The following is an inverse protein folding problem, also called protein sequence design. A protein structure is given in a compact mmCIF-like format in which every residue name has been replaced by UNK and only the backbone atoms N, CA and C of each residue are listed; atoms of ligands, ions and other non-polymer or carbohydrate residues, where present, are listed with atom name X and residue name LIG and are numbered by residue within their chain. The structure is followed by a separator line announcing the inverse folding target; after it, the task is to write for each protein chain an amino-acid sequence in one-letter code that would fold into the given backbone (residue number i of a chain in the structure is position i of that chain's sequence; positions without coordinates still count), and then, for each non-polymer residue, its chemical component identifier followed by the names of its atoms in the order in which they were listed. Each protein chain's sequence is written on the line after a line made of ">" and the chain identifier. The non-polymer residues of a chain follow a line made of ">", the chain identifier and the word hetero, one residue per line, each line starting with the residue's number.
data_IF_585217663052
#
_entry.id   IF_585217663052
#
_cell.length_a   1.000
_cell.length_b   1.000
_cell.length_c   1.000
_cell.angle_alpha   90.00
_cell.angle_beta   90.00
_cell.angle_gamma   90.00
#
_symmetry.space_group_name_H-M   'P 1'
#
loop_
_entity.id
_entity.type
_entity.pdbx_description
1 polymer ?
#
# COMPACT_ATOMS: atom_id res chain seq x y z
N UNK A 1 19.23 9.79 6.36
CA UNK A 1 17.73 9.46 6.48
C UNK A 1 17.98 7.92 5.54
N UNK A 2 16.80 7.38 6.55
CA UNK A 2 16.27 5.89 5.70
C UNK A 2 15.01 5.96 5.03
N UNK A 3 14.43 5.72 4.10
CA UNK A 3 13.00 6.12 3.97
C UNK A 3 12.27 4.83 4.02
N UNK A 4 10.78 4.31 4.79
CA UNK A 4 10.61 2.97 4.59
C UNK A 4 9.09 2.74 4.55
N UNK A 5 8.59 2.36 3.10
CA UNK A 5 7.63 1.76 2.69
C UNK A 5 7.02 0.98 3.18
N UNK A 6 5.88 1.45 3.79
CA UNK A 6 5.13 0.10 5.18
C UNK A 6 3.83 0.01 4.41
N UNK A 7 3.08 -1.37 4.76
CA UNK A 7 2.17 -2.12 4.23
C UNK A 7 2.10 -2.24 2.77
N UNK A 8 3.55 -3.16 2.64
CA UNK A 8 3.47 -3.73 1.57
C UNK A 8 2.72 -5.02 1.17
N UNK A 9 2.57 -6.07 2.73
CA UNK A 9 1.50 -6.85 3.08
C UNK A 9 0.04 -6.48 2.13
N UNK A 10 -0.56 -4.97 2.21
CA UNK A 10 -1.55 -5.15 1.35
C UNK A 10 -1.57 -4.65 0.04
N UNK A 11 -0.10 -5.06 -1.01
CA UNK A 11 -0.30 -4.42 -2.48
C UNK A 11 -0.13 -6.09 -3.15
N UNK A 12 -0.97 -6.15 -4.14
CA UNK A 12 -0.84 -7.75 -4.94
C UNK A 12 0.45 -7.64 -5.30
N UNK A 13 0.99 -9.25 -5.97
CA UNK A 13 1.99 -9.06 -6.92
C UNK A 13 1.29 -8.79 -8.39
N UNK A 14 2.54 -7.94 -9.04
CA UNK A 14 1.82 -8.13 -10.43
C UNK A 14 2.15 -9.23 -11.45
N UNK A 15 1.58 -9.06 -12.70
CA UNK A 15 1.59 -10.50 -13.72
C UNK A 15 3.02 -10.78 -13.67
N UNK A 16 3.96 -10.07 -13.72
CA UNK A 16 5.06 -10.01 -14.43
C UNK A 16 5.85 -9.55 -13.59
N UNK A 17 7.44 -10.36 -13.07
CA UNK A 17 8.54 -10.12 -12.02
C UNK A 17 8.96 -8.98 -12.10
N UNK A 18 9.21 -8.47 -10.83
CA UNK A 18 9.96 -7.19 -10.71
C UNK A 18 8.99 -6.10 -10.21
N UNK A 19 8.09 -6.46 -9.47
CA UNK A 19 7.10 -5.69 -9.40
C UNK A 19 7.72 -4.88 -7.49
N UNK A 20 8.20 -5.78 -7.55
CA UNK A 20 9.06 -5.29 -6.03
C UNK A 20 9.82 -4.02 -6.11
N UNK A 21 10.58 -4.29 -7.44
CA UNK A 21 11.82 -2.84 -7.49
C UNK A 21 10.45 -2.14 -8.14
N UNK A 22 9.57 -1.70 -8.96
CA UNK A 22 8.66 -0.85 -9.67
C UNK A 22 8.16 -0.32 -7.95
N UNK A 23 7.40 -0.94 -6.78
CA UNK A 23 7.21 -0.27 -6.04
C UNK A 23 8.47 0.55 -5.20
N UNK A 24 9.78 0.17 -5.10
CA UNK A 24 10.69 0.48 -4.33
C UNK A 24 10.83 1.96 -5.63
N UNK A 25 11.08 2.16 -6.65
CA UNK A 25 11.36 3.20 -7.65
C UNK A 25 9.94 3.93 -7.59
N UNK A 26 8.48 3.22 -7.37
CA UNK A 26 7.33 4.22 -7.14
C UNK A 26 7.64 5.13 -5.65
N UNK A 27 8.42 4.50 -4.55
CA UNK A 27 8.31 5.36 -3.07
C UNK A 27 9.47 6.21 -3.61
N UNK A 28 10.87 6.38 -4.43
CA UNK A 28 11.93 6.69 -4.69
C UNK A 28 11.46 8.93 -5.32
N UNK A 29 10.48 8.00 -6.31
CA UNK A 29 9.58 9.03 -7.07
C UNK A 29 8.55 10.08 -6.28
N UNK A 30 8.18 9.56 -5.63
CA UNK A 30 7.45 9.83 -4.35
C UNK A 30 8.15 10.91 -3.77
N UNK A 31 8.94 10.26 -2.84
CA UNK A 31 9.70 11.11 -2.34
C UNK A 31 10.90 12.55 -2.99
N UNK A 32 11.33 11.68 -4.03
CA UNK A 32 11.52 12.79 -5.28
C UNK A 32 11.17 14.13 -5.41
N UNK A 33 9.67 13.70 -5.71
CA UNK A 33 8.62 15.19 -5.76
C UNK A 33 8.19 15.65 -4.59
N UNK A 34 8.19 15.03 -3.19
CA UNK A 34 8.06 16.15 -2.39
C UNK A 34 9.07 16.35 -2.10
N UNK A 35 10.48 16.32 -2.68
CA UNK A 35 11.52 17.76 -2.36
C UNK A 35 12.57 17.19 -1.17
N UNK A 36 12.01 15.70 -0.83
CA UNK A 36 12.99 15.35 0.72
C UNK A 36 14.46 14.75 -0.09
N UNK A 37 14.58 14.20 -1.23
CA UNK A 37 16.12 13.96 -2.12
C UNK A 37 16.80 15.17 -2.06
N UNK A 38 16.27 16.34 -2.26
CA UNK A 38 17.39 17.93 -2.24
C UNK A 38 17.41 18.32 -0.83
N UNK A 39 16.24 18.08 -0.15
CA UNK A 39 16.81 18.98 1.49
C UNK A 39 17.21 17.96 2.25
N UNK A 40 17.38 16.39 2.15
CA UNK A 40 17.67 15.02 3.18
C UNK A 40 18.97 14.66 2.17
N UNK A 41 20.06 13.86 3.50
CA UNK A 41 20.42 12.88 2.52
C UNK A 41 20.02 11.18 2.94
N UNK A 42 19.63 10.96 1.51
CA UNK A 42 18.60 9.43 1.79
C UNK A 42 19.48 8.57 1.77
N UNK A 43 19.78 7.44 2.40
CA UNK A 43 21.17 6.53 2.33
C UNK A 43 20.59 5.28 1.99
N UNK A 44 19.11 4.96 2.32
CA UNK A 44 18.33 3.81 1.78
C UNK A 44 16.77 3.76 1.65
N UNK A 45 16.16 3.07 0.77
CA UNK A 45 14.77 3.40 0.63
C UNK A 45 14.44 1.82 0.74
N UNK A 46 13.49 1.21 1.80
CA UNK A 46 13.04 -0.53 1.99
C UNK A 46 11.63 -0.36 2.98
N UNK A 47 11.47 -1.62 1.92
CA UNK A 47 9.82 -1.56 1.59
C UNK A 47 9.51 -2.68 2.96
N UNK A 48 8.52 -2.40 3.76
CA UNK A 48 8.31 -3.36 4.76
C UNK A 48 7.07 -3.73 4.88
N UNK A 49 6.66 -4.60 5.73
CA UNK A 49 5.32 -4.62 6.26
C UNK A 49 5.54 -4.95 7.63
N UNK A 50 5.24 -4.21 8.73
CA UNK A 50 5.43 -4.18 10.33
C UNK A 50 4.35 -5.46 10.87
N UNK A 51 3.13 -5.54 9.76
CA UNK A 51 1.99 -6.18 10.29
C UNK A 51 2.54 -7.86 10.15
N UNK A 52 3.46 -8.18 9.21
CA UNK A 52 3.96 -9.35 9.11
C UNK A 52 5.09 -9.65 9.48
N UNK A 53 5.88 -8.74 9.50
CA UNK A 53 7.29 -8.57 9.78
C UNK A 53 8.14 -8.77 8.64
N UNK A 54 7.83 -8.79 7.39
CA UNK A 54 8.12 -9.04 5.82
C UNK A 54 9.37 -7.52 5.93
N UNK A 55 10.38 -7.79 5.53
CA UNK A 55 11.73 -7.12 5.38
C UNK A 55 12.16 -6.34 6.17
N UNK A 56 11.58 -6.67 7.67
CA UNK A 56 12.16 -5.84 8.70
C UNK A 56 14.17 -6.19 9.72
N UNK A 57 13.92 -7.39 9.61
CA UNK A 57 14.96 -7.90 9.48
C UNK A 57 16.14 -7.14 8.26
N UNK A 58 15.56 -6.78 7.35
CA UNK A 58 16.74 -6.32 6.52
C UNK A 58 16.49 -4.92 6.66
N UNK A 59 15.58 -4.09 7.16
CA UNK A 59 15.82 -3.08 8.19
C UNK A 59 16.67 -2.67 8.77
N UNK A 60 16.75 -3.54 9.68
CA UNK A 60 16.82 -3.48 11.26
C UNK A 60 18.61 -3.72 10.51
N UNK A 61 18.94 -4.78 10.00
CA UNK A 61 20.63 -4.98 9.28
C UNK A 61 21.02 -3.63 8.66
N UNK A 62 20.10 -2.77 8.01
CA UNK A 62 20.41 -1.42 6.57
C UNK A 62 20.55 -0.58 7.99
N UNK A 63 20.18 -0.54 9.36
CA UNK A 63 19.85 0.37 10.28
C UNK A 63 21.52 0.71 10.65
N UNK A 64 21.66 -0.95 11.35
CA UNK A 64 22.91 -0.89 11.88
C UNK A 64 24.45 -0.91 11.09
N UNK A 65 24.08 -1.06 9.74
CA UNK A 65 25.06 -0.77 9.05
C UNK A 65 25.40 0.39 8.67
N UNK A 66 24.87 1.52 9.15
CA UNK A 66 24.75 3.02 8.47
C UNK A 66 25.10 3.66 9.96
N UNK A 67 24.52 2.83 10.92
CA UNK A 67 24.57 3.26 12.81
C UNK A 67 25.61 3.55 13.20
N UNK A 68 26.39 2.01 12.86
CA UNK A 68 27.93 1.69 13.04
C UNK A 68 29.01 2.30 12.53
N UNK A 69 29.36 3.23 13.15
CA UNK A 69 30.85 4.35 12.62
C UNK A 69 31.74 2.82 12.30
N UNK A 70 32.96 3.40 11.10
CA UNK A 70 34.04 2.60 11.06
C UNK A 70 35.23 2.08 12.55
N UNK A 71 34.82 2.73 13.53
CA UNK A 71 35.45 2.45 14.60
C UNK A 71 34.84 1.44 15.57
N UNK A 72 33.92 0.99 15.22
CA UNK A 72 32.48 0.38 16.39
C UNK A 72 31.99 1.44 17.28
N UNK A 73 31.93 2.95 17.34
CA UNK A 73 31.52 3.58 18.10
C UNK A 73 30.05 3.83 17.44
N UNK A 74 29.38 3.35 18.23
CA UNK A 74 27.68 3.88 18.07
C UNK A 74 27.07 4.99 17.96
N UNK A 75 26.68 5.51 16.74
CA UNK A 75 25.93 6.69 16.43
C UNK A 75 25.06 7.08 17.49
N UNK A 76 24.44 8.75 17.26
CA UNK A 76 23.27 8.94 18.43
C UNK A 76 21.96 8.40 17.90
N UNK A 77 20.97 8.84 18.66
CA UNK A 77 19.42 8.54 19.13
C UNK A 77 18.91 7.97 17.29
N UNK A 78 18.18 7.03 17.58
CA UNK A 78 17.04 7.09 16.07
C UNK A 78 16.03 7.68 16.34
N UNK A 79 15.50 8.25 15.00
CA UNK A 79 14.11 9.12 15.21
C UNK A 79 13.18 8.30 14.69
N UNK A 80 12.28 8.06 14.46
CA UNK A 80 11.32 6.89 13.50
C UNK A 80 10.23 8.33 13.39
N UNK A 81 9.98 8.81 12.58
CA UNK A 81 9.23 10.18 12.26
C UNK A 81 8.19 9.81 11.00
N UNK A 82 6.92 10.03 10.94
CA UNK A 82 5.66 9.61 9.98
C UNK A 82 4.49 10.54 10.74
N UNK A 83 3.55 10.53 9.35
CA UNK A 83 2.02 10.60 9.62
C UNK A 83 1.32 9.71 10.51
N UNK A 84 0.25 10.06 11.00
CA UNK A 84 -0.89 8.87 11.57
C UNK A 84 -1.22 7.91 10.68
N UNK A 85 -1.18 6.79 11.55
CA UNK A 85 -1.73 5.52 10.67
C UNK A 85 -0.95 4.86 8.97
N UNK A 86 0.45 5.66 9.31
CA UNK A 86 1.36 4.83 8.50
C UNK A 86 2.40 3.37 8.92
N UNK A 87 1.77 3.42 10.03
CA UNK A 87 2.32 2.28 10.73
C UNK A 87 3.44 2.19 11.46
N UNK A 88 3.72 3.39 12.35
CA UNK A 88 4.94 3.78 13.35
C UNK A 88 5.01 2.82 14.49
N UNK A 89 3.38 2.61 14.95
CA UNK A 89 3.05 1.32 16.61
C UNK A 89 3.55 0.74 16.48
N UNK A 90 3.08 -0.35 14.89
CA UNK A 90 3.35 -1.25 14.22
C UNK A 90 4.70 -1.78 14.31
N UNK A 91 4.70 -1.28 13.61
CA UNK A 91 6.86 -1.10 13.58
C UNK A 91 7.59 -1.03 14.31
N UNK A 92 7.25 -0.41 15.45
CA UNK A 92 8.01 -0.38 17.09
C UNK A 92 7.60 -1.68 17.61
N UNK A 93 6.48 -2.00 17.54
CA UNK A 93 6.23 -3.23 18.21
C UNK A 93 7.21 -4.33 17.90
N UNK A 94 7.19 -4.46 16.30
CA UNK A 94 8.05 -5.29 15.58
C UNK A 94 9.67 -5.36 15.96
N UNK A 95 9.95 -3.89 15.63
CA UNK A 95 11.20 -3.97 16.36
C UNK A 95 11.78 -4.37 17.86
N UNK A 96 10.47 -4.47 19.16
CA UNK A 96 10.36 -4.78 20.19
C UNK A 96 10.57 -6.27 20.03
N UNK A 97 10.30 -6.97 18.89
CA UNK A 97 10.18 -8.44 18.74
C UNK A 97 11.28 -9.09 18.09
N UNK A 98 12.44 -8.03 17.06
CA UNK A 98 13.26 -8.64 16.72
C UNK A 98 14.49 -8.31 17.18
N UNK A 99 15.63 -9.16 16.69
CA UNK A 99 17.09 -8.89 17.42
C UNK A 99 17.49 -7.07 17.69
N UNK A 100 16.77 -6.40 16.87
CA UNK A 100 17.10 -5.03 17.70
C UNK A 100 17.15 -4.32 19.26
N UNK A 101 15.90 -5.53 20.20
CA UNK A 101 15.86 -4.95 21.68
C UNK A 101 16.61 -5.80 22.13
N UNK A 102 17.44 -5.74 23.33
CA UNK A 102 18.05 -6.36 24.08
C UNK A 102 17.22 -6.93 25.24
N UNK A 103 16.07 -6.50 25.73
CA UNK A 103 15.05 -7.35 26.30
C UNK A 103 14.35 -8.04 25.47
N UNK A 104 13.95 -9.09 25.39
CA UNK A 104 12.62 -9.86 24.98
C UNK A 104 11.59 -9.45 25.66
N UNK A 105 11.11 -8.13 25.41
CA UNK A 105 10.24 -7.38 26.82
C UNK A 105 9.00 -7.85 26.46
N UNK A 106 8.24 -9.32 26.64
CA UNK A 106 7.01 -9.22 26.07
C UNK A 106 6.36 -8.12 26.91
N UNK A 107 6.79 -7.94 28.67
CA UNK A 107 6.13 -7.23 29.43
C UNK A 107 6.38 -5.91 28.95
N UNK A 108 7.43 -5.37 28.12
CA UNK A 108 7.40 -3.57 27.66
C UNK A 108 5.99 -3.33 26.81
N UNK A 109 6.53 -4.55 25.77
CA UNK A 109 4.69 -4.57 24.27
C UNK A 109 3.47 -4.02 25.16
N UNK A 110 3.16 -4.86 25.81
CA UNK A 110 1.66 -4.49 26.66
C UNK A 110 1.78 -2.90 27.01
N UNK A 111 2.74 -2.55 27.37
CA UNK A 111 2.57 -0.89 28.42
C UNK A 111 2.82 -0.20 26.83
N UNK A 112 3.40 -0.61 25.60
CA UNK A 112 3.66 0.41 24.34
C UNK A 112 2.03 0.53 23.49
N UNK A 113 1.50 -0.69 23.44
CA UNK A 113 -0.05 -0.97 22.95
C UNK A 113 -0.91 -0.31 23.73
N UNK A 114 -1.03 -0.49 25.20
CA UNK A 114 -1.77 0.22 25.91
C UNK A 114 -1.95 1.86 26.10
N UNK A 115 -2.06 2.53 25.11
CA UNK A 115 -2.16 3.63 25.06
C UNK A 115 -4.28 3.70 25.01
N UNK A 116 -4.90 3.91 26.01
CA UNK A 116 -6.08 3.76 26.84
C UNK A 116 -7.23 4.83 25.67
N UNK A 117 -6.79 5.73 24.70
CA UNK A 117 -7.11 7.04 23.99
C UNK A 117 -7.13 7.23 22.41
N UNK A 118 -8.15 6.88 21.96
CA UNK A 118 -7.98 7.35 20.40
C UNK A 118 -7.06 8.89 20.16
N UNK A 119 -6.12 8.98 19.91
CA UNK A 119 -5.35 10.25 19.39
C UNK A 119 -4.61 10.68 20.21
N UNK A 120 -3.33 10.20 19.75
CA UNK A 120 -1.62 10.47 19.88
C UNK A 120 -0.75 10.05 20.98
N UNK A 121 -0.28 9.33 20.51
CA UNK A 121 1.25 9.15 21.84
C UNK A 121 2.01 10.32 22.03
N UNK A 122 1.44 11.26 23.36
CA UNK A 122 2.06 12.44 23.41
C UNK A 122 3.63 12.01 24.26
N UNK A 123 4.07 10.86 24.47
CA UNK A 123 4.95 10.62 25.32
C UNK A 123 6.32 10.00 24.28
N UNK A 124 7.05 10.71 24.28
CA UNK A 124 8.24 9.90 23.41
C UNK A 124 8.56 8.60 23.95
N UNK A 125 8.66 7.38 23.29
CA UNK A 125 8.73 6.31 23.89
C UNK A 125 10.52 6.12 23.27
N UNK A 126 11.03 5.66 24.53
CA UNK A 126 12.25 5.26 23.93
C UNK A 126 13.21 4.06 24.91
N UNK A 127 13.64 3.06 24.08
CA UNK A 127 14.06 2.08 24.37
C UNK A 127 15.45 1.70 24.26
N UNK A 128 16.51 0.81 25.00
CA UNK A 128 17.65 0.17 24.69
C UNK A 128 17.82 -0.70 23.44
N UNK A 129 18.50 -0.03 22.17
CA UNK A 129 18.91 -1.26 21.54
C UNK A 129 20.17 -2.39 21.65
N UNK A 130 19.90 -3.54 21.23
CA UNK A 130 21.11 -4.39 21.24
C UNK A 130 22.75 -3.58 20.47
N UNK A 131 23.89 -3.84 21.26
CA UNK A 131 24.81 -3.01 21.08
C UNK A 131 25.25 -4.15 19.74
N UNK A 132 25.62 -3.99 18.68
CA UNK A 132 25.82 -4.42 17.44
C UNK A 132 27.61 -4.96 17.91
N UNK A 133 27.89 -5.66 18.15
CA UNK A 133 29.87 -6.02 18.00
C UNK A 133 29.84 -6.55 16.96
N UNK A 134 30.97 -6.61 16.27
CA UNK A 134 31.40 -7.84 14.63
C UNK A 134 31.03 -8.87 14.98
N UNK A 135 31.41 -9.84 15.94
CA UNK A 135 30.29 -11.34 16.36
C UNK A 135 29.47 -11.26 16.32
N UNK A 136 28.50 -10.46 17.10
CA UNK A 136 27.07 -10.21 16.71
C UNK A 136 26.42 -10.30 15.49
N UNK A 137 26.79 -9.07 15.08
CA UNK A 137 26.74 -9.24 13.58
C UNK A 137 26.49 -10.09 12.44
N UNK A 138 28.19 -10.66 12.62
CA UNK A 138 28.17 -12.00 12.08
C UNK A 138 27.34 -13.20 11.54
N UNK A 139 27.35 -13.53 13.30
CA UNK A 139 26.16 -14.29 13.26
C UNK A 139 24.50 -14.35 13.22
N UNK A 140 24.25 -12.96 12.92
CA UNK A 140 23.18 -12.73 12.50
C UNK A 140 23.22 -12.47 10.93
N UNK A 141 24.00 -12.19 10.38
CA UNK A 141 24.35 -12.74 9.02
C UNK A 141 24.33 -13.62 8.43
N UNK A 142 24.73 -14.83 9.38
CA UNK A 142 24.53 -16.31 9.20
C UNK A 142 23.46 -17.00 9.38
N UNK A 143 22.72 -16.33 10.42
CA UNK A 143 21.23 -16.83 10.52
C UNK A 143 20.48 -16.28 9.32
N UNK A 144 20.42 -14.90 8.46
CA UNK A 144 19.88 -14.11 7.67
C UNK A 144 20.30 -15.09 6.01
N UNK A 145 21.64 -15.07 6.23
CA UNK A 145 21.48 -16.17 4.66
C UNK A 145 21.31 -17.62 5.03
N UNK A 146 21.20 -18.13 5.93
CA UNK A 146 20.05 -19.27 5.97
C UNK A 146 18.49 -19.42 5.46
N UNK A 147 18.16 -18.80 6.54
CA UNK A 147 16.77 -17.83 5.81
C UNK A 147 16.38 -17.44 4.45
N UNK A 148 17.35 -16.63 4.05
CA UNK A 148 17.41 -16.06 2.27
C UNK A 148 17.52 -17.54 1.79
N UNK A 149 18.41 -18.70 1.53
CA UNK A 149 18.87 -19.81 1.58
C UNK A 149 17.25 -20.65 1.37
N UNK A 150 16.90 -21.08 2.51
CA UNK A 150 15.48 -21.45 2.52
C UNK A 150 14.44 -20.64 1.79
N UNK A 151 14.29 -19.46 2.43
CA UNK A 151 13.65 -18.82 0.94
C UNK A 151 13.24 -19.32 -0.17
N UNK A 152 14.48 -18.92 -1.08
CA UNK A 152 14.46 -19.18 -2.09
C UNK A 152 14.47 -20.75 -2.95
N UNK A 153 14.45 -21.48 -2.22
CA UNK A 153 14.30 -23.04 -1.99
C UNK A 153 12.92 -23.56 -2.33
N UNK A 154 12.08 -22.80 -1.26
CA UNK A 154 10.34 -22.64 -1.16
C UNK A 154 10.22 -22.02 -2.75
N UNK A 155 10.04 -20.70 -2.80
CA UNK A 155 10.27 -20.46 -4.06
C UNK A 155 9.85 -21.16 -5.52
N UNK A 156 11.24 -21.78 -4.99
CA UNK A 156 11.43 -22.40 -6.43
C UNK A 156 10.79 -23.88 -6.32
N UNK A 157 10.14 -24.67 -5.26
CA UNK A 157 9.58 -25.46 -5.44
C UNK A 157 7.71 -25.06 -5.70
N UNK A 158 7.71 -24.04 -5.25
CA UNK A 158 5.99 -23.48 -6.12
C UNK A 158 6.51 -23.25 -7.38
N UNK A 159 7.28 -22.79 -7.83
CA UNK A 159 7.52 -22.80 -9.14
C UNK A 159 6.98 -24.10 -9.97
N UNK A 160 8.14 -25.05 -9.33
CA UNK A 160 7.62 -26.51 -9.80
C UNK A 160 6.16 -26.79 -9.69
N UNK A 161 5.37 -27.21 -8.67
CA UNK A 161 4.52 -27.33 -8.30
C UNK A 161 3.25 -26.55 -9.01
N UNK A 162 3.18 -24.73 -9.41
CA UNK A 162 2.52 -24.53 -10.70
C UNK A 162 2.96 -24.94 -11.92
N UNK A 163 3.75 -24.91 -12.33
CA UNK A 163 4.38 -25.62 -13.75
C UNK A 163 3.81 -27.26 -13.65
N UNK A 164 4.03 -28.24 -13.08
CA UNK A 164 3.01 -29.31 -12.74
C UNK A 164 1.23 -29.28 -12.37
N UNK A 165 0.73 -28.01 -11.91
CA UNK A 165 -0.57 -28.52 -11.57
C UNK A 165 -1.25 -27.41 -12.73
N UNK A 166 -0.73 -26.62 -13.62
CA UNK A 166 -1.43 -24.84 -13.96
C UNK A 166 -2.37 -24.40 -13.13
N UNK A 167 -2.13 -24.59 -11.79
CA UNK A 167 -3.12 -23.91 -10.44
C UNK A 167 -2.67 -22.54 -10.54
N UNK A 168 -3.10 -21.68 -10.80
CA UNK A 168 -2.87 -20.39 -11.16
C UNK A 168 -2.48 -19.44 -9.32
N UNK A 169 -3.36 -20.12 -9.08
CA UNK A 169 -3.65 -19.64 -7.23
C UNK A 169 -1.66 -20.28 -6.18
N UNK A 170 -1.22 -21.06 -6.68
CA UNK A 170 -0.38 -21.81 -6.40
C UNK A 170 0.88 -20.64 -6.86
N UNK A 171 0.98 -20.36 -7.99
CA UNK A 171 1.90 -19.47 -8.37
C UNK A 171 2.28 -18.41 -7.79
N UNK A 172 0.66 -17.43 -7.61
CA UNK A 172 1.07 -16.18 -6.83
C UNK A 172 0.53 -15.99 -5.21
N UNK A 173 0.83 -17.65 -5.00
CA UNK A 173 0.93 -17.81 -3.11
C UNK A 173 2.43 -17.73 -2.95
N UNK A 174 3.51 -17.44 -3.91
CA UNK A 174 4.91 -17.64 -4.13
C UNK A 174 5.43 -16.71 -3.16
N UNK A 175 5.28 -15.51 -3.29
CA UNK A 175 5.13 -13.90 -2.74
C UNK A 175 4.56 -13.66 -1.23
N UNK A 176 3.80 -14.09 -1.43
CA UNK A 176 2.88 -13.82 -0.36
C UNK A 176 2.59 -15.03 0.83
N UNK A 177 2.78 -16.30 0.87
CA UNK A 177 3.15 -17.04 2.07
C UNK A 177 3.94 -16.78 3.15
N UNK A 178 5.05 -15.72 3.32
CA UNK A 178 5.62 -14.80 3.87
C UNK A 178 4.85 -14.01 4.71
N UNK A 179 4.07 -12.86 3.97
CA UNK A 179 3.32 -12.07 4.15
C UNK A 179 2.20 -12.40 5.06
N UNK A 180 1.73 -13.30 5.42
CA UNK A 180 0.18 -14.21 5.37
C UNK A 180 0.90 -15.06 7.18
N UNK A 181 2.02 -15.76 6.80
CA UNK A 181 2.14 -16.71 7.93
C UNK A 181 2.22 -16.07 9.47
N UNK A 182 1.35 -15.61 9.97
CA UNK A 182 1.42 -16.36 11.30
C UNK A 182 0.70 -17.31 11.97
N UNK A 183 -0.62 -17.55 10.94
CA UNK A 183 -1.75 -18.46 11.05
C UNK A 183 -1.22 -19.60 10.30
N UNK A 184 -0.56 -20.02 9.04
CA UNK A 184 -0.40 -20.69 8.46
C UNK A 184 1.03 -21.86 8.13
N UNK A 185 1.62 -21.47 9.52
CA UNK A 185 2.63 -22.19 10.17
C UNK A 185 2.99 -23.47 10.29
N UNK A 186 1.57 -24.12 10.69
CA UNK A 186 1.29 -25.25 10.75
C UNK A 186 1.23 -26.41 9.65
N UNK A 187 0.69 -25.99 8.22
CA UNK A 187 0.75 -26.93 7.27
C UNK A 187 1.80 -26.98 6.30
N UNK A 188 2.39 -26.42 5.92
CA UNK A 188 3.41 -25.90 4.63
C UNK A 188 4.54 -26.11 5.40
N UNK A 189 4.97 -25.88 6.82
CA UNK A 189 6.25 -26.82 7.71
C UNK A 189 6.44 -28.22 8.16
N UNK A 190 5.03 -28.98 8.13
CA UNK A 190 4.80 -30.36 8.19
C UNK A 190 5.49 -31.18 7.10
N UNK A 191 5.08 -30.19 5.79
CA UNK A 191 6.22 -31.39 4.40
C UNK A 191 7.31 -30.88 4.01
N UNK A 192 7.99 -29.60 4.91
CA UNK A 192 9.67 -29.61 4.41
C UNK A 192 10.46 -29.51 5.73
N UNK A 193 10.00 -30.00 6.88
CA UNK A 193 10.69 -30.16 7.67
C UNK A 193 11.58 -31.45 8.00
N UNK A 194 11.13 -32.35 7.50
CA UNK A 194 12.19 -33.75 8.11
C UNK A 194 13.40 -33.58 7.74
N UNK A 195 14.14 -32.44 7.41
CA UNK A 195 15.70 -32.53 7.25
C UNK A 195 16.22 -31.12 8.23
N UNK A 196 15.84 -30.77 9.24
CA UNK A 196 16.89 -30.12 9.76
C UNK A 196 16.40 -28.69 10.66
N UNK A 197 16.16 -29.57 11.84
CA UNK A 197 16.00 -28.85 13.23
C UNK A 197 16.75 -29.64 14.30
N UNK A 198 17.92 -29.62 14.38
CA UNK A 198 19.02 -29.45 15.33
C UNK A 198 20.22 -28.16 14.98
N UNK A 199 19.73 -27.20 15.52
CA UNK A 199 20.68 -26.42 16.43
C UNK A 199 19.79 -25.52 17.21
N UNK A 200 20.36 -25.22 18.66
CA UNK A 200 20.84 -23.81 19.14
C UNK A 200 19.96 -22.80 19.44
N UNK A 201 18.84 -22.93 20.75
CA UNK A 201 18.44 -22.09 21.39
C UNK A 201 19.41 -21.54 21.91
N UNK A 202 20.19 -20.89 22.31
CA UNK A 202 21.49 -20.40 22.87
C UNK A 202 20.44 -19.20 23.51
N UNK A 203 19.98 -19.49 25.01
CA UNK A 203 19.84 -18.60 25.36
C UNK A 203 21.24 -17.62 26.46
N UNK A 204 20.34 -16.02 26.05
CA UNK A 204 21.47 -15.51 25.63
C UNK A 204 21.81 -14.83 27.30
N UNK A 205 23.03 -15.29 27.88
CA UNK A 205 23.39 -14.80 29.51
C UNK A 205 23.50 -12.95 29.81
N UNK A 206 23.13 -12.80 30.07
CA UNK A 206 22.45 -11.35 30.71
C UNK A 206 23.70 -10.36 31.11
N UNK A 207 24.95 -11.53 31.41
CA UNK A 207 26.04 -10.52 32.63
C UNK A 207 27.15 -10.32 31.93
N UNK A 208 26.89 -9.95 30.41
CA UNK A 208 27.95 -9.79 29.12
C UNK A 208 28.41 -8.56 29.91
N UNK A 209 29.96 -8.47 30.35
CA UNK A 209 30.18 -6.95 30.14
C UNK A 209 30.24 -5.73 29.32
N UNK A 210 30.04 -6.08 28.35
CA UNK A 210 29.89 -5.16 26.89
C UNK A 210 28.51 -4.37 26.86
N UNK A 211 27.96 -4.80 27.93
CA UNK A 211 26.75 -3.50 28.02
C UNK A 211 26.92 -2.26 28.82
N UNK A 212 27.79 -2.08 29.04
CA UNK A 212 28.14 -0.83 30.02
C UNK A 212 28.22 0.58 29.04
N UNK A 213 28.06 0.31 27.91
CA UNK A 213 27.32 1.72 27.14
C UNK A 213 26.00 2.15 27.44
N UNK A 214 25.43 3.30 28.23
CA UNK A 214 24.38 3.90 28.27
C UNK A 214 23.43 3.69 27.55
N UNK A 215 21.83 3.29 27.48
CA UNK A 215 21.30 2.93 26.45
C UNK A 215 20.52 4.10 25.33
N UNK A 216 20.87 3.78 24.46
CA UNK A 216 20.80 4.74 22.99
C UNK A 216 19.74 4.28 22.83
N UNK A 217 18.17 5.29 22.09
CA UNK A 217 17.45 4.40 21.90
C UNK A 217 16.71 4.95 20.67
N UNK A 218 15.61 4.45 20.46
CA UNK A 218 14.98 5.29 19.54
C UNK A 218 13.90 5.85 19.46
N UNK A 219 13.50 7.07 19.29
CA UNK A 219 11.99 8.11 19.64
C UNK A 219 11.11 8.57 18.43
N UNK A 220 10.11 8.41 18.70
CA UNK A 220 8.95 8.32 17.32
C UNK A 220 8.45 9.65 17.90
N UNK A 221 8.22 10.30 16.61
CA UNK A 221 7.76 11.49 16.76
C UNK A 221 6.49 11.60 15.70
N UNK A 222 5.32 12.62 16.24
CA UNK A 222 4.05 12.13 15.50
C UNK A 222 3.69 13.42 14.69
N UNK A 223 3.39 13.51 13.44
CA UNK A 223 3.27 14.49 12.77
C UNK A 223 1.84 14.69 11.92
N UNK A 224 0.48 15.45 12.23
CA UNK A 224 -0.87 15.24 11.84
C UNK A 224 -0.88 15.78 10.65
N UNK A 225 -1.09 15.30 8.89
CA UNK A 225 -1.95 16.48 8.13
C UNK A 225 -1.94 15.55 7.08
N UNK A 226 -3.28 14.36 6.70
CA UNK A 226 -3.50 13.49 5.67
C UNK A 226 -4.74 13.36 5.71
N UNK A 227 -5.71 13.30 5.04
CA UNK A 227 -6.95 13.28 4.59
C UNK A 227 -7.80 12.19 5.74
N UNK A 228 -7.11 10.97 6.30
CA UNK A 228 -7.16 10.37 7.41
C UNK A 228 -7.89 11.15 8.58
N UNK A 229 -7.45 12.43 8.90
CA UNK A 229 -8.24 13.31 9.71
C UNK A 229 -9.87 13.85 10.04
N UNK A 230 -10.29 13.90 8.29
CA UNK A 230 -11.43 13.96 8.82
C UNK A 230 -13.08 12.73 9.07
N UNK A 231 -12.10 12.52 10.37
CA UNK A 231 -13.05 11.49 10.63
C UNK A 231 -12.31 11.63 12.41
N UNK A 232 -12.31 12.51 13.17
CA UNK A 232 -12.53 12.67 14.76
C UNK A 232 -12.96 11.26 15.09
N UNK A 233 -12.59 10.08 16.35
CA UNK A 233 -12.06 8.81 16.60
C UNK A 233 -13.02 8.57 17.36
N UNK A 234 -13.91 7.39 17.17
CA UNK A 234 -14.25 6.48 18.32
C UNK A 234 -13.50 5.08 18.15
N UNK A 235 -13.24 4.87 18.60
CA UNK A 235 -11.68 3.51 18.94
C UNK A 235 -12.34 2.42 17.80
N UNK A 236 -13.36 2.34 17.74
CA UNK A 236 -14.29 0.99 16.74
C UNK A 236 -13.89 1.13 15.72
N UNK A 237 -13.76 2.05 14.77
CA UNK A 237 -13.94 2.02 13.79
C UNK A 237 -12.87 2.69 12.50
N UNK A 238 -12.01 3.15 12.98
CA UNK A 238 -10.71 3.30 12.44
C UNK A 238 -10.28 2.13 11.00
N UNK A 239 -10.52 0.77 11.60
CA UNK A 239 -9.90 0.04 11.10
C UNK A 239 -10.72 -0.64 10.18
N UNK A 240 -12.38 0.00 9.53
CA UNK A 240 -12.95 0.28 8.36
C UNK A 240 -12.47 0.74 7.03
N UNK A 241 -11.60 1.92 7.21
CA UNK A 241 -11.04 2.05 5.60
C UNK A 241 -9.34 1.67 5.29
N UNK A 242 -9.05 0.73 6.34
CA UNK A 242 -7.62 0.31 5.81
C UNK A 242 -8.07 -1.55 5.63
N UNK A 243 -7.47 -1.86 4.21
CA UNK A 243 -7.68 -3.00 4.12
C UNK A 243 -6.84 -4.22 5.17
N UNK A 244 -7.07 -4.71 5.52
CA UNK A 244 -6.58 -5.81 6.78
C UNK A 244 -6.08 -7.42 5.80
N UNK A 245 -6.42 -7.45 4.45
CA UNK A 245 -6.21 -7.98 3.69
C UNK A 245 -5.77 -7.33 1.92
N UNK A 246 -5.17 -8.40 1.51
CA UNK A 246 -4.50 -7.72 -0.03
C UNK A 246 -5.76 -7.37 -1.03
N UNK A 247 -5.26 -6.56 -1.61
CA UNK A 247 -6.41 -5.75 -2.62
C UNK A 247 -6.56 -6.46 -3.50
N UNK A 248 -7.59 -7.21 -3.73
CA UNK A 248 -7.70 -7.94 -5.00
C UNK A 248 -8.30 -6.76 -6.31
N UNK A 249 -7.66 -6.62 -7.47
CA UNK A 249 -7.77 -5.93 -8.65
C UNK A 249 -9.31 -6.55 -9.06
N UNK A 250 -10.25 -5.55 -9.51
CA UNK A 250 -11.28 -5.13 -9.98
C UNK A 250 -11.36 -4.78 -10.77
N UNK A 251 -11.20 -5.33 -12.40
CA UNK A 251 -11.38 -4.98 -13.81
C UNK A 251 -12.65 -4.48 -14.45
N UNK A 252 -12.57 -3.70 -14.74
CA UNK A 252 -14.70 -2.34 -15.75
C UNK A 252 -13.93 -2.26 -16.93
N UNK A 253 -15.20 -2.73 -17.85
CA UNK A 253 -14.68 -2.26 -19.25
C UNK A 253 -16.29 -1.28 -19.17
N UNK A 254 -15.40 -0.32 -19.91
CA UNK A 254 -16.71 0.53 -19.82
C UNK A 254 -16.04 1.82 -21.19
N UNK A 255 -17.07 2.33 -21.62
CA UNK A 255 -17.20 3.38 -22.69
C UNK A 255 -16.97 4.48 -22.26
N UNK A 256 -17.13 5.56 -23.57
CA UNK A 256 -17.12 7.12 -23.03
C UNK A 256 -18.31 7.04 -22.43
N UNK A 257 -18.73 8.18 -21.72
CA UNK A 257 -19.53 8.51 -20.54
C UNK A 257 -19.77 7.43 -19.49
N UNK A 258 -18.82 6.87 -19.02
CA UNK A 258 -19.00 6.08 -18.35
C UNK A 258 -18.39 6.28 -16.97
N UNK A 259 -18.90 6.00 -15.37
CA UNK A 259 -18.59 6.53 -14.33
C UNK A 259 -18.22 5.48 -13.61
N UNK A 260 -16.79 5.07 -13.06
CA UNK A 260 -16.69 4.16 -11.84
C UNK A 260 -16.69 4.94 -10.57
N UNK A 261 -17.34 3.99 -10.31
CA UNK A 261 -17.74 4.46 -8.03
C UNK A 261 -17.14 4.04 -7.68
N UNK A 262 -16.23 3.97 -6.44
CA UNK A 262 -15.77 3.24 -5.66
C UNK A 262 -16.15 3.91 -4.18
N UNK A 263 -17.14 2.66 -3.72
CA UNK A 263 -18.50 3.63 -2.36
C UNK A 263 -18.67 4.57 -3.07
N UNK A 264 -18.60 5.54 -2.04
CA UNK A 264 -18.97 6.78 -1.99
C UNK A 264 -17.80 8.08 -1.58
N UNK A 265 -16.76 7.52 -1.90
CA UNK A 265 -15.27 8.09 -1.19
C UNK A 265 -14.78 8.62 -2.47
N UNK A 266 -15.19 7.85 -3.76
CA UNK A 266 -14.30 8.16 -4.99
C UNK A 266 -14.78 7.59 -6.23
N UNK A 267 -14.38 8.82 -7.08
CA UNK A 267 -15.40 8.71 -8.75
C UNK A 267 -14.56 8.63 -9.68
N UNK A 268 -14.55 8.00 -10.81
CA UNK A 268 -13.21 8.01 -12.02
C UNK A 268 -14.52 7.99 -13.28
N UNK A 269 -14.65 9.14 -13.86
CA UNK A 269 -15.97 9.56 -15.12
C UNK A 269 -14.96 9.55 -16.44
N UNK A 270 -14.99 8.34 -17.09
CA UNK A 270 -14.22 8.09 -18.88
C UNK A 270 -15.26 9.19 -19.29
N UNK A 271 -14.33 10.67 -19.72
CA UNK A 271 -15.21 11.42 -20.29
C UNK A 271 -15.27 10.84 -22.08
N UNK A 272 -13.70 10.91 -22.63
CA UNK A 272 -13.88 10.43 -23.81
C UNK A 272 -12.62 9.55 -23.79
N UNK A 273 -12.58 8.45 -24.81
CA UNK A 273 -11.26 7.50 -24.80
C UNK A 273 -11.50 7.91 -26.67
N UNK A 274 -10.42 8.21 -27.63
CA UNK A 274 -10.15 8.56 -28.72
C UNK A 274 -9.30 7.55 -29.64
N UNK A 275 -9.19 7.18 -31.08
CA UNK A 275 -8.52 6.33 -31.77
C UNK A 275 -8.85 6.50 -32.79
N UNK A 276 -7.70 7.34 -33.59
CA UNK A 276 -7.65 8.02 -35.11
C UNK A 276 -9.34 8.01 -35.72
N UNK A 277 -9.72 9.33 -34.58
CA UNK A 277 -10.85 9.92 -35.11
C UNK A 277 -12.02 9.16 -34.77
N UNK A 278 -12.07 8.19 -34.32
CA UNK A 278 -13.50 7.96 -33.67
C UNK A 278 -13.09 7.54 -32.34
N UNK A 279 -14.23 8.57 -31.97
CA UNK A 279 -15.03 8.29 -30.40
C UNK A 279 -15.50 6.94 -30.36
N UNK A 280 -15.32 6.07 -29.10
CA UNK A 280 -16.01 5.46 -28.88
C UNK A 280 -14.92 3.91 -28.63
N UNK A 281 -13.90 4.25 -28.24
CA UNK A 281 -12.88 2.94 -27.94
C UNK A 281 -13.53 2.76 -26.21
N UNK A 282 -13.08 1.66 -25.99
CA UNK A 282 -13.04 1.25 -24.94
C UNK A 282 -11.86 1.32 -23.93
N UNK A 283 -12.28 1.64 -22.86
CA UNK A 283 -11.09 1.31 -22.05
C UNK A 283 -11.72 0.14 -20.27
N UNK A 284 -10.36 0.02 -20.31
CA UNK A 284 -10.27 -0.99 -18.96
C UNK A 284 -9.44 0.03 -18.32
N UNK A 285 -10.78 -0.09 -17.03
CA UNK A 285 -10.30 0.45 -15.68
C UNK A 285 -10.09 -0.54 -14.90
N UNK A 286 -8.69 -1.02 -14.29
CA UNK A 286 -8.70 -1.71 -13.03
C UNK A 286 -8.67 -1.43 -12.00
N UNK A 287 -9.08 -1.53 -10.67
CA UNK A 287 -9.36 -1.06 -9.45
C UNK A 287 -8.78 -1.41 -8.71
N UNK A 288 -7.75 -1.07 -7.98
CA UNK A 288 -6.71 -1.46 -6.73
C UNK A 288 -7.58 -0.89 -5.73
N UNK A 289 -7.98 -1.00 -4.88
CA UNK A 289 -9.03 -0.59 -3.82
C UNK A 289 -8.83 -1.63 -2.71
N UNK A 290 -9.60 -1.31 -1.23
CA UNK A 290 -10.40 -1.83 -0.20
C UNK A 290 -11.00 -3.22 -1.01
N UNK A 291 -11.40 -4.42 -0.71
CA UNK A 291 -12.52 -4.87 -1.12
C UNK A 291 -13.94 -4.60 -0.31
N UNK A 292 -13.87 -3.94 0.85
CA UNK A 292 -14.76 -3.08 1.43
C UNK A 292 -15.54 -2.48 0.90
N UNK A 293 -15.23 -1.58 -0.49
CA UNK A 293 -15.69 -0.61 -0.86
C UNK A 293 -16.44 -0.98 -2.27
N UNK A 294 -17.77 -1.23 -2.21
CA UNK A 294 -17.99 -1.19 -4.13
C UNK A 294 -17.38 -0.64 -5.21
N UNK A 295 -17.29 -1.47 -6.10
CA UNK A 295 -17.09 -1.14 -7.42
C UNK A 295 -18.01 -0.87 -7.93
N UNK A 296 -18.52 -0.04 -8.70
CA UNK A 296 -19.76 -0.38 -9.62
C UNK A 296 -19.69 0.77 -11.07
N UNK A 297 -19.97 0.32 -11.77
CA UNK A 297 -20.04 1.53 -13.16
C UNK A 297 -21.54 1.69 -13.56
N UNK A 298 -21.73 2.96 -13.98
CA UNK A 298 -22.92 3.74 -14.44
C UNK A 298 -22.71 4.56 -15.56
N UNK A 299 -23.82 5.46 -16.34
CA UNK A 299 -23.99 6.04 -17.06
C UNK A 299 -23.36 7.35 -16.02
N UNK A 300 -22.46 8.25 -17.07
CA UNK A 300 -22.43 9.74 -16.05
C UNK A 300 -23.52 10.64 -16.10
N UNK A 301 -24.77 10.61 -16.57
CA UNK A 301 -26.18 11.03 -16.27
C UNK A 301 -27.03 10.45 -15.45
N UNK A 302 -26.70 9.52 -14.73
CA UNK A 302 -27.41 8.56 -13.39
C UNK A 302 -26.80 9.02 -11.79
N UNK A 303 -25.51 9.30 -12.26
CA UNK A 303 -24.60 9.29 -11.07
C UNK A 303 -24.65 10.48 -9.93
N UNK A 304 -25.01 11.40 -10.03
CA UNK A 304 -25.09 11.98 -9.19
C UNK A 304 -26.56 12.21 -8.29
N UNK A 305 -27.75 11.45 -8.88
CA UNK A 305 -29.33 11.16 -8.25
C UNK A 305 -28.77 9.89 -7.79
N UNK A 306 -27.93 8.93 -8.24
CA UNK A 306 -27.70 7.71 -7.59
C UNK A 306 -26.88 7.84 -5.79
N UNK A 307 -25.53 8.88 -5.86
CA UNK A 307 -24.65 9.43 -4.94
C UNK A 307 -25.75 10.49 -4.09
N UNK A 308 -26.90 10.95 -4.19
CA UNK A 308 -27.65 11.62 -3.40
C UNK A 308 -28.75 10.98 -2.46
N UNK A 309 -29.12 9.84 -3.51
CA UNK A 309 -30.08 8.54 -2.64
C UNK A 309 -29.03 7.12 -1.94
N UNK A 310 -27.88 7.20 -2.33
CA UNK A 310 -27.16 6.02 -1.49
C UNK A 310 -26.27 6.72 -0.47
N UNK A 311 -25.56 7.59 -0.58
CA UNK A 311 -24.46 8.24 0.15
C UNK A 311 -24.67 7.64 1.66
N UNK A 312 -24.26 7.30 2.55
CA UNK A 312 -23.95 6.23 3.50
C UNK A 312 -24.54 4.89 3.44
N UNK A 313 -25.09 4.75 2.81
CA UNK A 313 -25.25 3.22 2.44
C UNK A 313 -24.35 2.20 2.98
N UNK A 314 -24.44 1.04 4.13
CA UNK A 314 -23.23 0.51 4.30
C UNK A 314 -22.42 -0.98 2.95
N UNK A 315 -24.00 -0.73 1.89
CA UNK A 315 -23.32 -1.53 0.85
C UNK A 315 -22.17 -0.76 -0.34
N UNK A 316 -22.29 0.36 0.09
CA UNK A 316 -20.66 1.29 -0.83
C UNK A 316 -20.05 1.25 0.38
N UNK A 317 -20.02 0.57 1.50
CA UNK A 317 -18.92 0.88 2.06
C UNK A 317 -18.23 1.71 3.07
N UNK A 318 -18.13 2.87 2.31
CA UNK A 318 -17.79 4.25 2.74
C UNK A 318 -18.66 5.12 2.03
N UNK A 319 -18.97 6.64 2.41
CA UNK A 319 -18.61 6.80 3.99
C UNK A 319 -20.00 6.09 4.69
N UNK A 320 -19.63 5.71 5.81
CA UNK A 320 -20.32 5.19 7.15
C UNK A 320 -20.66 6.05 8.23
N UNK A 321 -21.72 6.55 8.64
CA UNK A 321 -22.27 7.11 9.93
C UNK A 321 -23.34 7.28 10.12
N UNK A 322 -23.83 8.15 11.16
CA UNK A 322 -24.80 8.58 11.67
C UNK A 322 -25.01 9.79 11.00
N UNK A 323 -26.45 10.36 10.41
CA UNK A 323 -26.79 11.54 10.25
C UNK A 323 -25.68 12.92 10.08
N UNK A 324 -25.57 13.12 11.74
CA UNK A 324 -24.54 14.04 11.65
C UNK A 324 -22.61 13.92 11.00
N UNK A 325 -22.37 12.97 10.99
CA UNK A 325 -21.49 12.84 10.50
C UNK A 325 -21.13 12.19 9.19
N UNK A 326 -22.42 11.73 8.75
CA UNK A 326 -22.55 12.09 6.83
C UNK A 326 -22.50 14.02 6.72
N UNK A 327 -23.57 14.37 7.41
CA UNK A 327 -23.36 16.18 7.42
C UNK A 327 -21.94 16.37 7.34
N UNK A 328 -20.62 16.18 8.02
CA UNK A 328 -19.22 16.42 8.37
C UNK A 328 -18.62 15.52 7.00
N UNK A 329 -19.20 14.65 6.06
CA UNK A 329 -18.51 14.24 5.18
C UNK A 329 -18.04 15.68 4.12
N UNK A 330 -16.82 15.67 3.84
CA UNK A 330 -16.26 16.66 2.69
C UNK A 330 -17.13 16.72 1.29
N UNK A 331 -17.63 17.50 0.75
CA UNK A 331 -17.99 17.49 -0.86
C UNK A 331 -16.84 16.70 -1.47
N UNK A 332 -16.83 16.06 -2.73
CA UNK A 332 -16.12 15.55 -3.45
C UNK A 332 -15.59 16.90 -4.45
N UNK A 333 -14.59 17.16 -4.73
CA UNK A 333 -14.30 18.03 -5.94
C UNK A 333 -13.11 17.03 -7.11
N UNK A 334 -12.72 17.49 -8.43
CA UNK A 334 -12.61 16.72 -8.58
C UNK A 334 -11.01 17.60 -9.60
N UNK A 335 -10.52 16.74 -10.34
CA UNK A 335 -9.49 17.17 -11.25
C UNK A 335 -9.35 16.51 -12.64
N UNK A 336 -9.09 16.88 -13.53
CA UNK A 336 -9.39 16.27 -15.36
C UNK A 336 -7.79 15.64 -15.52
N UNK A 337 -7.13 14.81 -16.35
CA UNK A 337 -6.55 14.15 -16.03
C UNK A 337 -7.17 13.76 -18.05
N UNK A 338 -5.75 14.48 -18.74
CA UNK A 338 -5.41 13.75 -19.78
C UNK A 338 -4.11 13.07 -20.44
N UNK A 339 -4.63 11.48 -20.26
CA UNK A 339 -3.98 10.58 -20.84
C UNK A 339 -3.28 10.17 -22.32
N UNK A 340 -2.46 10.65 -22.48
CA UNK A 340 -1.87 10.25 -23.67
C UNK A 340 -1.33 8.69 -24.24
N UNK A 341 -1.55 7.75 -24.83
CA UNK A 341 -1.27 6.30 -24.22
C UNK A 341 -0.30 6.22 -25.77
N UNK A 342 1.38 6.19 -25.19
CA UNK A 342 2.45 6.01 -25.62
C UNK A 342 2.54 4.66 -26.06
N UNK A 343 1.96 3.29 -25.17
CA UNK A 343 1.86 2.03 -25.59
C UNK A 343 0.47 1.11 -25.19
N UNK A 344 0.13 1.49 -26.56
CA UNK A 344 -1.64 1.23 -26.83
C UNK A 344 -1.78 -0.69 -26.47
N UNK A 345 -2.40 -0.66 -25.97
CA UNK A 345 -2.39 -2.07 -25.29
C UNK A 345 -3.54 -2.65 -24.36
N UNK A 346 -4.05 -3.97 -24.59
CA UNK A 346 -5.21 -4.66 -24.13
C UNK A 346 -4.64 -5.08 -22.94
N UNK A 347 -3.42 -5.47 -22.28
CA UNK A 347 -2.89 -6.28 -21.63
C UNK A 347 -2.02 -5.11 -20.30
N UNK A 348 -1.29 -4.21 -21.23
CA UNK A 348 -0.36 -3.31 -20.21
C UNK A 348 -1.30 -1.68 -20.00
N UNK A 349 -1.18 -1.75 -18.46
CA UNK A 349 -1.74 -0.11 -18.17
C UNK A 349 -0.48 0.90 -18.63
N UNK A 350 -1.14 2.29 -19.17
CA UNK A 350 -0.61 3.50 -19.45
C UNK A 350 -0.03 4.18 -18.69
N UNK A 351 -1.21 4.30 -17.58
CA UNK A 351 -1.14 4.95 -16.72
C UNK A 351 -2.03 4.48 -15.29
N UNK A 352 -1.56 4.93 -14.34
CA UNK A 352 -2.53 5.05 -12.90
C UNK A 352 -3.17 6.09 -12.61
N UNK A 353 -4.45 6.49 -12.34
CA UNK A 353 -5.02 7.37 -11.40
C UNK A 353 -5.17 7.33 -9.63
N UNK A 354 -3.79 7.51 -9.08
CA UNK A 354 -3.93 7.74 -7.93
C UNK A 354 -5.01 8.28 -7.22
N UNK A 355 -5.72 7.55 -6.23
CA UNK A 355 -6.57 7.70 -5.30
C UNK A 355 -6.11 8.16 -3.73
N UNK A 356 -5.57 9.41 -3.01
CA UNK A 356 -4.57 8.66 -2.30
C UNK A 356 -5.19 8.24 -0.99
N UNK A 357 -4.74 7.03 -0.08
CA UNK A 357 -5.81 6.38 0.63
C UNK A 357 -6.70 5.55 0.24
N UNK A 358 -7.28 5.70 -0.78
CA UNK A 358 -8.17 4.98 -1.35
C UNK A 358 -8.22 3.69 -2.02
N UNK A 359 -6.50 4.10 -2.89
CA UNK A 359 -6.40 3.13 -4.00
C UNK A 359 -5.80 3.86 -5.55
N UNK A 360 -5.88 3.15 -6.45
CA UNK A 360 -5.90 3.83 -7.50
C UNK A 360 -6.31 3.09 -8.57
N UNK A 361 -6.61 3.28 -9.73
CA UNK A 361 -7.34 2.82 -11.01
C UNK A 361 -5.94 3.05 -12.29
N UNK A 362 -6.18 1.44 -12.65
CA UNK A 362 -5.37 1.20 -13.75
C UNK A 362 -5.65 1.63 -14.94
N UNK A 363 -5.50 2.21 -15.96
CA UNK A 363 -6.14 2.65 -16.78
C UNK A 363 -5.45 1.73 -18.48
N UNK A 364 -6.02 0.89 -19.07
CA UNK A 364 -5.32 0.27 -19.88
C UNK A 364 -6.98 0.30 -21.31
N UNK A 365 -6.08 1.03 -22.60
CA UNK A 365 -6.63 1.38 -23.90
C UNK A 365 -5.86 0.85 -25.24
N UNK A 366 -6.39 0.71 -25.67
CA UNK A 366 -6.00 0.90 -27.63
C UNK A 366 -6.36 2.27 -28.32
N UNK A 367 -7.13 3.13 -27.25
CA UNK A 367 -7.34 4.67 -27.61
C UNK A 367 -5.43 5.09 -27.77
N UNK A 368 -5.37 6.17 -28.45
CA UNK A 368 -4.06 7.43 -28.57
C UNK A 368 -4.53 7.58 -26.99
N UNK A 369 -5.65 8.42 -26.96
CA UNK A 369 -6.11 9.49 -25.94
C UNK A 369 -6.98 9.45 -25.11
N UNK A 370 -7.01 9.42 -23.92
CA UNK A 370 -8.36 9.15 -22.90
C UNK A 370 -8.05 10.07 -21.85
N UNK A 371 -9.37 10.64 -21.99
CA UNK A 371 -9.62 11.80 -20.78
C UNK A 371 -10.53 11.76 -19.53
N UNK A 372 -10.08 11.65 -18.79
CA UNK A 372 -11.00 11.15 -17.27
C UNK A 372 -10.98 12.42 -16.22
N UNK A 373 -12.08 12.45 -15.71
CA UNK A 373 -12.42 13.14 -14.30
C UNK A 373 -12.23 12.62 -13.18
N UNK A 374 -11.53 12.37 -12.13
CA UNK A 374 -11.01 11.62 -10.87
C UNK A 374 -11.52 12.37 -10.06
N UNK A 375 -12.81 12.15 -8.82
CA UNK A 375 -13.22 12.66 -7.93
C UNK A 375 -13.05 12.16 -6.14
N UNK A 376 -12.48 12.96 -5.55
CA UNK A 376 -12.41 12.40 -4.17
C UNK A 376 -12.78 13.71 -3.09
N UNK A 377 -13.18 12.90 -1.68
CA UNK A 377 -13.16 14.48 -0.83
C UNK A 377 -12.00 15.70 -1.23
N UNK A 378 -12.63 16.75 -0.96
CA UNK A 378 -12.31 18.08 -1.08
C UNK A 378 -11.11 17.99 -2.42
N UNK A 379 -11.19 16.58 -3.57
CA UNK A 379 -10.08 16.98 -4.30
C UNK A 379 -8.82 16.75 -4.04
N UNK A 380 -8.51 16.16 -2.47
CA UNK A 380 -7.37 15.54 -2.55
C UNK A 380 -6.60 14.69 -2.73
N UNK A 381 -5.34 14.74 -2.62
CA UNK A 381 -4.44 13.43 -3.66
C UNK A 381 -5.19 12.52 -4.26
N UNK A 382 -5.55 13.54 -5.14
CA UNK A 382 -5.21 13.37 -6.67
C UNK A 382 -4.26 13.48 -7.33
N UNK A 383 -3.63 12.34 -8.18
CA UNK A 383 -2.59 12.25 -9.17
C UNK A 383 -2.49 11.15 -10.15
N UNK A 384 -2.15 11.66 -11.41
CA UNK A 384 -1.71 10.69 -12.33
C UNK A 384 -0.14 10.50 -12.31
N UNK A 385 0.04 8.43 -12.28
CA UNK A 385 1.18 8.17 -12.24
C UNK A 385 1.46 7.61 -13.71
N UNK A 386 2.57 8.15 -14.11
CA UNK A 386 3.36 7.64 -15.35
C UNK A 386 4.61 7.44 -15.21
N UNK A 387 5.21 6.35 -15.54
CA UNK A 387 4.08 4.60 -15.67
C UNK A 387 3.27 4.37 -15.23
N UNK A 388 2.76 3.29 -14.86
CA UNK A 388 1.84 2.69 -13.42
C UNK A 388 2.60 1.67 -13.00
N UNK A 389 2.46 1.70 -11.79
CA UNK A 389 2.66 0.78 -10.46
C UNK A 389 2.96 -0.75 -10.59
N UNK A 390 1.92 -0.77 -11.55
CA UNK A 390 1.55 -2.33 -11.77
C UNK A 390 0.91 -2.72 -12.94
N UNK A 391 2.24 -2.35 -14.53
CA UNK A 391 1.20 -2.15 -15.75
C UNK A 391 0.80 -3.68 -16.12
N UNK A 392 1.23 -4.87 -15.62
CA UNK A 392 0.33 -6.26 -16.03
C UNK A 392 -1.03 -6.62 -15.37
N UNK A 393 -1.59 -5.60 -14.41
CA UNK A 393 -2.28 -5.79 -13.44
C UNK A 393 -3.68 -6.63 -14.20
N UNK A 394 -4.00 -6.80 -15.23
CA UNK A 394 -5.14 -7.44 -15.92
C UNK A 394 -4.74 -8.90 -16.41
N UNK A 395 -3.68 -8.50 -16.42
CA UNK A 395 -3.29 -10.60 -16.81
C UNK A 395 -3.32 -11.21 -15.18
N UNK A 396 -3.40 -10.32 -13.84
CA UNK A 396 -3.32 -10.99 -12.57
C UNK A 396 -5.14 -12.06 -12.75
N UNK A 397 -4.65 -13.62 -12.04
CA UNK A 397 -5.62 -13.93 -11.90
C UNK A 397 -6.52 -14.03 -11.08
N UNK A 398 -6.29 -12.61 -9.61
CA UNK A 398 -7.05 -12.36 -9.17
C UNK A 398 -8.14 -11.00 -9.29
N UNK A 399 -7.93 -10.91 -10.61
CA UNK A 399 -8.56 -10.17 -11.41
C UNK A 399 -10.31 -11.00 -11.74
N UNK A 400 -11.27 -11.39 -10.95
CA UNK A 400 -12.55 -12.02 -10.76
C UNK A 400 -13.51 -11.18 -12.17
N UNK A 401 -13.97 -12.18 -12.50
CA UNK A 401 -14.97 -11.80 -14.08
C UNK A 401 -15.32 -10.17 -14.07
N UNK A 402 -14.92 -9.52 -15.20
CA UNK A 402 -14.78 -8.29 -15.22
C UNK A 402 -16.12 -7.88 -14.99
N UNK A 403 -16.14 -6.27 -14.34
CA UNK A 403 -17.87 -5.77 -14.03
C UNK A 403 -17.85 -5.47 -15.57
N UNK A 404 -19.11 -5.81 -16.59
CA UNK A 404 -19.33 -5.73 -18.10
C UNK A 404 -20.58 -4.63 -17.71
N UNK A 405 -20.64 -3.71 -18.17
CA UNK A 405 -22.07 -2.84 -18.56
C UNK A 405 -22.21 -3.59 -19.46
N UNK A 406 -23.42 -4.60 -19.13
CA UNK A 406 -24.14 -5.11 -20.47
C UNK A 406 -24.96 -4.05 -21.07
N UNK A 407 -24.59 -2.89 -22.17
CA UNK A 407 -25.86 -2.93 -22.82
C UNK A 407 -26.16 -1.26 -22.83
N UNK A 408 -25.59 -1.05 -24.21
CA UNK A 408 -26.22 -0.12 -25.00
C UNK A 408 -25.58 -0.33 -26.74
N UNK A 409 -26.09 -0.73 -27.77
CA UNK A 409 -25.78 -0.53 -28.83
C UNK A 409 -26.11 0.71 -28.86
N UNK A 410 -25.33 1.59 -29.34
CA UNK A 410 -25.42 2.60 -29.67
C UNK A 410 -26.77 3.02 -30.50
N UNK A 411 -27.91 3.09 -29.96
CA UNK A 411 -29.18 3.65 -30.40
C UNK A 411 -28.85 4.64 -30.83
N UNK A 412 -29.20 5.75 -31.83
CA UNK A 412 -29.00 7.24 -31.84
C UNK A 412 -29.64 7.91 -30.44
N UNK A 413 -28.39 8.51 -29.64
CA UNK A 413 -29.13 9.17 -28.77
C UNK A 413 -28.75 10.29 -29.09
N UNK A 414 -29.21 11.48 -28.88
CA UNK A 414 -28.38 13.07 -29.61
C UNK A 414 -27.50 12.87 -28.66
N UNK A 415 -26.16 13.67 -29.23
CA UNK A 415 -25.28 14.09 -28.76
C UNK A 415 -25.70 15.20 -27.84
N UNK A 416 -25.98 15.38 -26.66
CA UNK A 416 -25.71 16.41 -25.63
C UNK A 416 -24.78 15.83 -24.55
N UNK A 417 -23.95 17.10 -25.54
CA UNK A 417 -22.18 17.33 -24.53
C UNK A 417 -22.07 17.33 -23.19
N UNK A 418 -21.81 16.90 -22.41
CA UNK A 418 -22.05 16.54 -21.15
C UNK A 418 -20.88 17.10 -20.36
N UNK A 419 -20.18 18.27 -21.10
CA UNK A 419 -19.35 19.34 -21.11
C UNK A 419 -19.46 20.39 -19.51
N UNK A 420 -20.89 20.52 -19.89
CA UNK A 420 -21.64 21.42 -18.96
C UNK A 420 -21.69 20.80 -17.40
N UNK A 421 -21.51 19.43 -17.29
CA UNK A 421 -21.21 19.40 -15.77
C UNK A 421 -20.33 19.37 -15.33
N UNK A 422 -18.88 19.42 -15.56
CA UNK A 422 -17.71 19.74 -15.03
C UNK A 422 -17.47 20.99 -14.58
N UNK A 423 -17.05 21.81 -13.38
CA UNK A 423 -16.86 22.73 -12.53
C UNK A 423 -15.48 23.07 -13.71
N UNK A 424 -15.68 24.27 -14.31
CA UNK A 424 -14.35 24.75 -14.99
C UNK A 424 -13.39 25.15 -13.82
N UNK A 425 -11.95 24.58 -13.92
CA UNK A 425 -11.14 24.29 -13.06
C UNK A 425 -10.56 25.78 -12.77
N UNK A 426 -10.65 26.06 -11.22
CA UNK A 426 -10.02 27.23 -10.40
C UNK A 426 -8.63 26.80 -9.82
N UNK A 427 -7.83 26.86 -10.44
CA UNK A 427 -6.32 26.47 -9.78
C UNK A 427 -5.97 27.70 -8.43
N UNK A 428 -6.08 26.93 -7.31
CA UNK A 428 -5.91 27.46 -6.03
C UNK A 428 -4.80 26.68 -5.61
N UNK A 429 -3.14 26.64 -5.72
CA UNK A 429 -2.77 25.87 -5.12
C UNK A 429 -2.46 26.69 -3.39
N UNK A 430 -3.24 26.60 -2.31
CA UNK A 430 -2.88 26.47 -0.91
C UNK A 430 -1.92 25.45 -0.51
N UNK A 431 -0.64 26.01 -0.60
CA UNK A 431 0.25 25.30 0.19
C UNK A 431 0.44 25.51 2.02
N UNK A 432 -0.37 24.82 2.51
CA UNK A 432 -0.05 25.35 4.02
C UNK A 432 0.25 23.64 5.10
#
# INVERSE_FOLDING_TARGET
>A
MIVVGNKIDLLPPDAEPGYLKRYQDALRQAVYKAGFSTRFNILKYSLVSAKTGYGVEDLVTQIYSHWVGPRNNLRSNIYVVGCTNAGKSTLFNTFLQSDMCMVRAMDLVERVTTSIWPGTTMSLLKFPMWNPTPHKMKLREEKLLEYRKWRKAVTSLSEDLYHATKIRSIWYCKDMLEIHSRKRKRKVSLLVMNKSAKNSTERLNLNDPSSKQGPIGVTIRLHGQQAASFGRIHPGRADQRNSTQVVDPKDVHCSSWSVLLIGGVARVDLVSAERNNRQSEFVWLTVLASERLKVQCMATRTVDDYMKRNLGDPDLGAPIGDDERLAMFPKLDCHTFDISMEERSKEKASADIVLSSIGWVAVTSLASYVKVVAWTPSGRGLQLRSPPIMPYTRLNPRVEDSIYTRGNRAKNYEHVSPEDNYPEEGISFDLA
#
